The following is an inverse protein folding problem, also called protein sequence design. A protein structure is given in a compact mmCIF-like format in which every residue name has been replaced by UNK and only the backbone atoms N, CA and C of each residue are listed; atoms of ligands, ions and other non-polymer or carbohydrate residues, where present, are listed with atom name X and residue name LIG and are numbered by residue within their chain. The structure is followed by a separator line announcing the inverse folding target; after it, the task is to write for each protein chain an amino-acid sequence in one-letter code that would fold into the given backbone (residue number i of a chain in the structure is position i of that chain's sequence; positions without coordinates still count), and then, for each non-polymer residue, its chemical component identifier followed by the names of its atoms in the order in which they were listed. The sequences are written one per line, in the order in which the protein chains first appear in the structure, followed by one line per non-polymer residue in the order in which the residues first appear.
data_IF_668628163750
#
_entry.id   IF_668628163750
#
_cell.length_a   1.000
_cell.length_b   1.000
_cell.length_c   1.000
_cell.angle_alpha   90.00
_cell.angle_beta   90.00
_cell.angle_gamma   90.00
#
_symmetry.space_group_name_H-M   'P 1'
#
loop_
_entity.id
_entity.type
_entity.pdbx_description
1 polymer ?
#
# COMPACT_ATOMS: atom_id res chain seq x y z
N UNK A 1 -14.15 -12.29 3.38
CA UNK A 1 -13.24 -12.47 1.98
C UNK A 1 -12.09 -12.01 2.17
N UNK A 2 -12.01 -10.77 1.57
CA UNK A 2 -11.36 -9.39 1.85
C UNK A 2 -10.52 -9.75 3.08
N UNK A 3 -10.46 -9.81 4.31
CA UNK A 3 -10.28 -9.87 5.56
C UNK A 3 -9.30 -11.25 5.35
N UNK A 4 -9.83 -12.01 5.15
CA UNK A 4 -9.48 -13.71 5.16
C UNK A 4 -8.16 -13.10 4.13
N UNK A 5 -7.67 -13.05 3.20
CA UNK A 5 -6.93 -12.83 2.32
C UNK A 5 -5.86 -11.81 2.92
N UNK A 6 -5.95 -10.98 3.27
CA UNK A 6 -5.35 -9.60 4.04
C UNK A 6 -4.61 -10.66 4.78
N UNK A 7 -4.78 -11.51 5.75
CA UNK A 7 -4.56 -12.20 7.16
C UNK A 7 -3.46 -13.17 7.01
N UNK A 8 -3.82 -13.81 5.65
CA UNK A 8 -3.08 -14.67 4.57
C UNK A 8 -1.60 -14.36 4.50
N UNK A 9 -1.97 -12.95 3.68
CA UNK A 9 -0.86 -12.09 3.01
C UNK A 9 0.25 -11.29 4.31
N UNK A 10 -0.27 -11.10 5.14
CA UNK A 10 0.58 -10.88 6.63
C UNK A 10 1.27 -12.41 7.18
N UNK A 11 0.42 -13.37 7.25
CA UNK A 11 1.14 -14.40 7.56
C UNK A 11 2.42 -15.43 6.68
N UNK A 12 1.91 -14.54 4.97
CA UNK A 12 2.94 -14.92 4.13
C UNK A 12 3.96 -14.05 4.23
N UNK A 13 3.80 -12.97 4.35
CA UNK A 13 4.85 -11.71 4.91
C UNK A 13 5.40 -12.08 6.09
N UNK A 14 5.14 -12.49 6.95
CA UNK A 14 6.45 -12.75 8.13
C UNK A 14 6.61 -14.25 7.75
N UNK A 15 6.13 -15.13 7.12
CA UNK A 15 7.37 -16.24 6.44
C UNK A 15 8.30 -15.98 5.21
N UNK A 16 8.70 -14.15 5.20
CA UNK A 16 9.23 -14.27 3.75
C UNK A 16 8.56 -14.36 2.58
N UNK A 17 7.64 -15.37 2.39
CA UNK A 17 6.97 -15.50 1.18
C UNK A 17 6.33 -14.39 0.25
N UNK A 18 7.48 -13.20 0.09
CA UNK A 18 6.84 -11.79 -0.33
C UNK A 18 5.55 -11.79 -1.74
N UNK A 19 5.69 -13.19 -2.71
CA UNK A 19 5.20 -13.42 -3.45
C UNK A 19 3.75 -13.64 -3.69
N UNK A 20 3.84 -14.58 -2.43
CA UNK A 20 2.10 -15.21 -2.11
C UNK A 20 1.80 -14.17 -1.23
N UNK A 21 2.68 -13.49 -0.43
CA UNK A 21 1.89 -12.00 0.43
C UNK A 21 1.18 -10.91 -0.40
N UNK A 22 2.01 -10.86 -1.84
CA UNK A 22 1.63 -9.88 -2.71
C UNK A 22 -0.32 -10.63 -3.50
N UNK A 23 -0.05 -11.69 -3.39
CA UNK A 23 -0.87 -12.25 -4.39
C UNK A 23 -2.08 -12.09 -3.39
N UNK A 24 -2.04 -12.20 -2.02
CA UNK A 24 -3.09 -12.56 -0.93
C UNK A 24 -3.76 -10.89 -1.05
N UNK A 25 -2.44 -9.88 -0.48
CA UNK A 25 -3.13 -8.38 -0.94
C UNK A 25 -3.88 -7.84 -2.04
N UNK A 26 -3.45 -8.39 -3.52
CA UNK A 26 -3.98 -7.96 -5.02
C UNK A 26 -5.14 -8.77 -4.81
N UNK A 27 -5.53 -9.88 -4.27
CA UNK A 27 -6.85 -10.73 -3.96
C UNK A 27 -7.70 -9.83 -2.95
N UNK A 28 -6.90 -9.28 -2.02
CA UNK A 28 -7.72 -8.49 -1.32
C UNK A 28 -8.44 -7.54 -1.37
N UNK A 29 -7.73 -6.34 -2.37
CA UNK A 29 -7.88 -5.07 -2.52
C UNK A 29 -8.67 -5.07 -3.67
N UNK A 30 -8.61 -6.29 -4.55
CA UNK A 30 -9.66 -6.20 -5.48
C UNK A 30 -11.09 -6.32 -4.82
N UNK A 31 -11.78 -7.29 -4.31
CA UNK A 31 -12.60 -7.45 -3.46
C UNK A 31 -12.89 -6.55 -2.17
N UNK A 32 -12.47 -5.42 -1.79
CA UNK A 32 -12.53 -4.06 -1.31
C UNK A 32 -12.97 -3.27 -1.95
N UNK A 33 -12.04 -3.02 -3.17
CA UNK A 33 -12.54 -2.02 -4.00
C UNK A 33 -13.96 -2.09 -4.85
N UNK A 34 -14.54 -3.72 -4.85
CA UNK A 34 -15.99 -4.15 -5.09
C UNK A 34 -17.17 -3.88 -4.21
N UNK A 35 -16.44 -4.25 -2.79
CA UNK A 35 -17.53 -4.38 -2.14
C UNK A 35 -17.68 -3.17 -0.71
N UNK A 36 -16.60 -2.35 -0.80
CA UNK A 36 -15.86 -0.98 0.08
C UNK A 36 -17.04 -0.06 -0.36
N UNK A 37 -16.15 -0.07 -1.89
CA UNK A 37 -16.53 1.50 -2.65
C UNK A 37 -15.86 2.61 -1.54
N UNK A 38 -16.74 3.72 -1.55
CA UNK A 38 -16.54 5.18 -1.00
C UNK A 38 -16.98 4.78 0.28
N UNK A 39 -17.35 3.99 1.55
CA UNK A 39 -18.09 3.47 2.39
C UNK A 39 -16.78 3.31 3.39
N UNK A 40 -15.84 2.81 2.94
CA UNK A 40 -14.40 2.75 3.64
C UNK A 40 -13.16 2.41 3.30
N UNK A 41 -12.99 3.51 3.04
CA UNK A 41 -11.58 3.85 2.35
C UNK A 41 -10.55 3.73 2.92
N UNK A 42 -10.72 3.37 4.41
CA UNK A 42 -8.82 3.66 5.17
C UNK A 42 -8.73 2.12 5.23
N UNK A 43 -9.51 0.95 4.61
CA UNK A 43 -9.53 -0.48 4.48
C UNK A 43 -8.48 -0.57 2.93
N UNK A 44 -8.65 0.11 1.87
CA UNK A 44 -8.02 0.15 0.57
C UNK A 44 -6.88 0.67 1.16
N UNK A 45 -6.83 1.66 1.38
CA UNK A 45 -5.53 2.66 1.38
C UNK A 45 -4.13 1.57 2.55
N UNK A 46 -5.00 0.90 3.74
CA UNK A 46 -4.31 -0.06 4.54
C UNK A 46 -3.39 -1.37 3.66
N UNK A 47 -4.18 -1.84 2.68
CA UNK A 47 -4.09 -2.70 2.08
C UNK A 47 -3.24 -2.63 0.70
N UNK A 48 -2.96 -0.85 0.31
CA UNK A 48 -1.73 -0.87 -0.39
C UNK A 48 -0.61 -0.28 0.12
N UNK A 49 -0.87 0.34 1.31
CA UNK A 49 0.46 0.36 1.85
C UNK A 49 1.08 -0.58 2.26
N UNK A 50 0.25 -2.23 2.44
CA UNK A 50 0.83 -3.49 2.26
C UNK A 50 1.66 -4.09 1.15
N UNK A 51 1.20 -3.35 0.21
CA UNK A 51 1.37 -3.60 -1.25
C UNK A 51 2.78 -3.09 -1.71
N UNK A 52 2.73 -1.99 -0.73
CA UNK A 52 3.59 -0.75 -0.92
C UNK A 52 4.98 -1.25 -0.15
N UNK A 53 5.07 -1.74 1.15
CA UNK A 53 5.92 -2.45 1.75
C UNK A 53 6.70 -3.48 0.86
N UNK A 54 5.87 -4.33 0.38
CA UNK A 54 6.14 -5.87 -0.08
C UNK A 54 7.08 -4.94 -1.71
N UNK A 55 6.68 -4.42 -2.06
CA UNK A 55 7.71 -4.14 -3.11
C UNK A 55 8.78 -3.15 -2.82
N UNK A 56 8.71 -2.35 -1.48
CA UNK A 56 10.18 -1.71 -1.09
C UNK A 56 10.87 -3.20 -0.70
N UNK A 57 10.23 -3.73 0.08
CA UNK A 57 11.14 -5.38 0.49
C UNK A 57 11.85 -5.84 -0.62
N UNK A 58 11.45 -6.06 -1.82
CA UNK A 58 11.94 -6.41 -3.16
C UNK A 58 12.88 -5.93 -4.26
N UNK A 59 12.67 -4.11 -3.91
CA UNK A 59 13.84 -3.26 -4.23
C UNK A 59 12.35 -2.88 -6.00
N UNK A 60 11.88 -3.01 -5.57
CA UNK A 60 10.93 -2.54 -6.62
C UNK A 60 10.08 -1.09 -6.53
N UNK A 61 11.21 -0.16 -7.03
CA UNK A 61 10.55 1.24 -6.69
C UNK A 61 9.35 1.67 -7.49
N UNK A 62 9.60 1.30 -8.53
CA UNK A 62 8.17 2.05 -9.51
C UNK A 62 6.76 1.48 -8.79
N UNK A 63 6.27 0.34 -8.61
CA UNK A 63 5.39 0.11 -8.23
C UNK A 63 4.91 0.22 -6.66
N UNK A 64 5.98 0.18 -5.95
CA UNK A 64 6.00 1.08 -4.80
C UNK A 64 5.40 2.28 -4.45
N UNK A 65 5.89 3.17 -5.31
CA UNK A 65 5.53 4.63 -5.38
C UNK A 65 4.24 4.52 -5.77
N UNK A 66 4.01 3.52 -6.92
CA UNK A 66 2.38 3.97 -7.01
C UNK A 66 1.59 3.46 -6.44
N UNK A 67 1.78 2.32 -5.53
CA UNK A 67 0.81 1.96 -3.81
C UNK A 67 0.85 3.08 -3.46
N UNK A 68 2.13 3.19 -2.49
CA UNK A 68 1.86 4.53 -1.64
C UNK A 68 1.31 6.06 -2.04
N UNK A 69 1.09 6.13 -3.12
CA UNK A 69 0.88 7.04 -3.69
C UNK A 69 -1.37 7.44 -3.81
N UNK A 70 -1.00 6.50 -4.42
CA UNK A 70 -3.11 5.57 -4.09
C UNK A 70 -2.98 5.22 -2.87
N UNK A 71 -2.61 5.03 -1.89
CA UNK A 71 -3.28 5.25 -0.44
C UNK A 71 -2.95 6.31 -0.41
N UNK A 72 -2.32 7.33 -0.29
CA UNK A 72 -2.04 8.75 0.50
C UNK A 72 -3.18 9.49 0.05
N UNK A 73 -3.70 8.96 -1.48
CA UNK A 73 -4.57 9.93 -2.28
C UNK A 73 -6.00 9.44 -1.30
N UNK A 74 -6.27 8.12 -1.73
CA UNK A 74 -7.44 7.59 -0.81
C UNK A 74 -7.58 8.27 0.83
N UNK A 75 -6.69 8.46 1.34
CA UNK A 75 -6.77 8.66 2.84
C UNK A 75 -7.06 10.44 2.68
N UNK A 76 -6.35 10.97 1.77
CA UNK A 76 -6.40 12.65 1.94
C UNK A 76 -8.22 12.69 1.25
N UNK A 77 -8.36 11.88 0.53
CA UNK A 77 -9.95 11.94 -0.06
C UNK A 77 -11.20 11.75 1.48
N UNK A 78 -10.53 10.99 2.06
CA UNK A 78 -11.28 10.72 3.45
C UNK A 78 -11.29 11.61 4.54
N UNK A 79 -10.46 12.74 4.59
CA UNK A 79 -10.43 13.32 5.21
C UNK A 79 -9.46 12.58 6.59
N UNK A 80 -8.82 11.93 6.42
CA UNK A 80 -7.89 11.81 7.39
C UNK A 80 -6.80 12.32 7.05
N UNK A 81 -6.16 12.69 8.14
CA UNK A 81 -4.70 13.35 7.65
C UNK A 81 -3.47 12.20 7.95
N UNK A 82 -2.93 12.51 6.81
CA UNK A 82 -1.88 11.72 6.36
C UNK A 82 -0.78 11.26 7.45
N UNK A 83 -0.78 11.77 8.57
CA UNK A 83 0.34 11.71 9.94
C UNK A 83 -0.26 10.54 10.06
N UNK A 84 -1.18 9.38 9.74
CA UNK A 84 -1.03 8.21 10.30
C UNK A 84 -0.44 6.99 9.35
N UNK A 85 0.82 7.78 8.63
CA UNK A 85 1.22 7.08 7.65
C UNK A 85 2.55 6.91 7.59
N UNK A 86 3.40 5.80 7.86
CA UNK A 86 4.49 5.46 7.62
C UNK A 86 4.75 5.49 6.37
N UNK A 87 3.81 5.61 5.41
CA UNK A 87 3.80 5.90 4.05
C UNK A 87 4.67 7.31 3.99
N UNK A 88 4.15 8.38 4.15
CA UNK A 88 4.88 9.66 3.96
C UNK A 88 6.43 9.93 4.82
N UNK A 89 6.84 9.17 5.53
CA UNK A 89 8.28 8.75 6.38
C UNK A 89 8.96 8.06 5.40
N UNK A 90 8.30 6.67 4.67
CA UNK A 90 9.22 6.01 3.59
C UNK A 90 9.17 6.88 2.44
N UNK A 91 8.11 7.47 1.42
CA UNK A 91 8.25 8.25 0.59
C UNK A 91 9.32 9.42 0.89
N UNK A 92 9.37 10.43 1.91
CA UNK A 92 10.15 11.50 2.32
C UNK A 92 11.76 11.03 2.14
N UNK A 93 11.41 9.71 3.05
CA UNK A 93 13.09 9.11 2.95
C UNK A 93 13.55 9.00 1.52
N UNK A 94 12.73 8.26 0.83
CA UNK A 94 12.76 8.33 -0.57
C UNK A 94 13.14 9.19 -1.40
N UNK A 95 12.27 10.12 -1.75
CA UNK A 95 12.51 11.25 -2.23
C UNK A 95 13.89 12.26 -1.85
N UNK A 96 14.10 12.03 -0.67
CA UNK A 96 15.73 12.74 -0.19
C UNK A 96 16.77 11.51 -0.99
N UNK A 97 16.79 10.12 -0.89
CA UNK A 97 17.71 9.27 -1.30
C UNK A 97 17.50 8.72 -2.90
N UNK A 98 16.45 9.53 -3.32
CA UNK A 98 16.06 9.07 -4.62
C UNK A 98 15.95 10.36 -5.64
N UNK A 99 16.54 11.72 -5.82
CA UNK A 99 15.91 13.04 -6.08
C UNK A 99 15.46 12.77 -7.76
N UNK A 100 15.36 12.29 -8.41
CA UNK A 100 15.68 12.28 -9.77
C UNK A 100 13.74 11.20 -9.91
N UNK A 101 13.36 10.58 -9.22
CA UNK A 101 12.02 9.73 -8.99
C UNK A 101 11.05 10.79 -8.74
N UNK A 102 11.10 12.24 -8.11
CA UNK A 102 9.91 12.91 -7.90
C UNK A 102 9.08 13.34 -9.03
N UNK A 103 7.81 13.32 -8.69
CA UNK A 103 7.25 13.85 -10.22
C UNK A 103 7.58 15.33 -9.93
N UNK A 104 8.13 15.72 -11.32
CA UNK A 104 8.01 17.25 -12.05
C UNK A 104 6.66 17.79 -11.52
N UNK A 105 6.53 18.53 -11.03
CA UNK A 105 5.37 19.45 -10.43
C UNK A 105 4.54 19.97 -11.37
#
# INVERSE_FOLDING_TARGET
VSMTLYKLGEAYKAHGDLSKALECFEGALKIERKTLGRDDPSTVARTLNEIGNLYLARGEVVPMMAAFNEAARIYRSAGLSPNNLVVSGQLYAFEISCPEAAPAA
#
